data_IF_119670760338
#
_entry.id   IF_119670760338
#
_cell.length_a   1.000
_cell.length_b   1.000
_cell.length_c   1.000
_cell.angle_alpha   90.00
_cell.angle_beta   90.00
_cell.angle_gamma   90.00
#
_symmetry.space_group_name_H-M   'P 1'
#
loop_
_entity.id
_entity.type
_entity.pdbx_description
1 polymer ?
#
# COMPACT_ATOMS: atom_id res chain seq x y z
N UNK A 1 25.71 -34.53 -75.99
CA UNK A 1 24.52 -33.50 -76.22
C UNK A 1 24.36 -32.84 -74.43
N UNK A 2 24.89 -31.96 -74.23
CA UNK A 2 25.33 -31.14 -73.10
C UNK A 2 23.61 -30.48 -72.30
N UNK A 3 23.34 -31.05 -71.50
CA UNK A 3 22.07 -30.85 -70.52
C UNK A 3 22.28 -29.89 -69.48
N UNK A 4 21.84 -28.68 -69.79
CA UNK A 4 22.03 -27.52 -68.45
C UNK A 4 21.95 -27.49 -67.60
N UNK A 5 22.39 -27.10 -66.24
CA UNK A 5 21.73 -26.90 -64.91
C UNK A 5 20.94 -26.22 -64.67
N UNK A 6 20.35 -26.43 -63.64
CA UNK A 6 19.11 -25.18 -63.41
C UNK A 6 19.56 -25.88 -61.57
N UNK A 7 20.44 -24.91 -60.78
CA UNK A 7 20.17 -25.10 -59.23
C UNK A 7 19.32 -23.69 -59.06
N UNK A 8 18.21 -23.55 -58.20
CA UNK A 8 17.17 -23.05 -58.06
C UNK A 8 17.98 -22.58 -56.32
N UNK A 9 17.89 -21.61 -55.96
CA UNK A 9 18.89 -21.34 -54.41
C UNK A 9 17.21 -20.62 -53.88
N UNK A 10 16.65 -21.78 -53.30
CA UNK A 10 15.35 -21.62 -52.50
C UNK A 10 15.54 -20.98 -50.86
N UNK A 11 15.96 -19.72 -51.11
CA UNK A 11 16.55 -18.68 -50.33
C UNK A 11 15.01 -18.61 -48.96
N UNK A 12 14.96 -19.63 -47.94
CA UNK A 12 13.63 -19.53 -46.85
C UNK A 12 13.71 -18.21 -46.19
N UNK A 13 13.24 -17.44 -46.30
CA UNK A 13 12.93 -16.20 -45.31
C UNK A 13 12.38 -16.51 -44.08
N UNK A 14 12.91 -16.47 -43.00
CA UNK A 14 12.73 -17.40 -41.86
C UNK A 14 11.85 -15.89 -40.99
N UNK A 15 10.29 -15.38 -41.30
CA UNK A 15 10.05 -14.43 -40.33
C UNK A 15 10.64 -14.85 -38.63
N UNK A 16 10.90 -13.97 -37.90
CA UNK A 16 11.13 -14.42 -36.87
C UNK A 16 9.68 -14.02 -36.25
N UNK A 17 8.61 -14.10 -35.78
CA UNK A 17 7.64 -13.77 -35.54
C UNK A 17 7.92 -13.56 -33.74
N UNK A 18 8.50 -12.36 -33.53
CA UNK A 18 8.25 -11.99 -32.25
C UNK A 18 7.37 -11.64 -31.33
N UNK A 19 7.10 -13.10 -30.33
CA UNK A 19 6.16 -12.91 -29.51
C UNK A 19 6.46 -12.08 -28.56
N UNK A 20 5.17 -11.18 -28.79
CA UNK A 20 5.30 -9.53 -27.92
C UNK A 20 4.80 -10.10 -26.69
N UNK A 21 5.91 -10.24 -25.80
CA UNK A 21 5.95 -10.38 -24.48
C UNK A 21 4.48 -9.20 -23.40
N UNK A 22 3.63 -9.63 -23.39
CA UNK A 22 2.03 -8.66 -22.83
C UNK A 22 3.16 -8.20 -21.58
N UNK A 23 2.80 -7.15 -21.45
CA UNK A 23 3.64 -6.35 -20.10
C UNK A 23 2.40 -6.68 -18.69
N UNK A 24 3.62 -6.74 -17.84
CA UNK A 24 2.88 -7.05 -16.75
C UNK A 24 1.72 -6.56 -16.23
N UNK A 25 0.25 -6.75 -16.39
CA UNK A 25 -0.58 -5.77 -15.67
C UNK A 25 -0.44 -5.60 -14.35
N UNK A 26 -0.40 -4.15 -14.16
CA UNK A 26 -0.20 -3.47 -13.33
C UNK A 26 -1.74 -3.08 -12.58
N UNK A 27 -2.16 -4.33 -11.93
CA UNK A 27 -3.44 -4.10 -11.00
C UNK A 27 -3.82 -3.13 -10.55
N UNK A 28 -4.70 -2.02 -10.32
CA UNK A 28 -5.06 -0.67 -10.37
C UNK A 28 -5.37 -0.63 -8.54
N UNK A 29 -5.89 -1.91 -7.94
CA UNK A 29 -6.03 -2.41 -6.38
C UNK A 29 -5.32 -3.35 -6.12
N UNK A 30 -5.00 -3.55 -4.71
CA UNK A 30 -4.14 -4.79 -3.99
C UNK A 30 -5.14 -5.61 -4.36
N UNK A 31 -4.50 -6.67 -4.93
CA UNK A 31 -4.73 -8.27 -4.60
C UNK A 31 -4.44 -8.59 -3.18
N UNK A 32 -5.61 -9.09 -1.92
CA UNK A 32 -5.23 -9.70 -1.09
C UNK A 32 -5.59 -11.06 -0.89
N UNK A 33 -4.84 -11.76 0.29
CA UNK A 33 -5.09 -13.03 0.58
C UNK A 33 -5.22 -13.54 1.35
N UNK A 34 -4.59 -14.52 2.26
CA UNK A 34 -5.24 -14.64 3.99
C UNK A 34 -5.70 -13.60 4.66
N UNK A 35 -6.20 -13.83 5.85
CA UNK A 35 -5.33 -13.96 6.89
C UNK A 35 -4.37 -13.84 7.75
N UNK A 36 -3.79 -12.90 8.32
CA UNK A 36 -2.39 -12.70 8.84
C UNK A 36 -2.36 -11.72 10.06
N UNK A 37 -1.03 -11.96 11.14
CA UNK A 37 -0.76 -11.47 12.53
C UNK A 37 -0.68 -10.29 11.76
N UNK A 38 -1.23 -9.13 13.08
CA UNK A 38 -1.18 -7.28 12.87
C UNK A 38 0.47 -7.45 13.80
N UNK A 39 0.49 -5.92 13.46
CA UNK A 39 1.95 -5.77 13.78
C UNK A 39 1.38 -5.65 15.69
N UNK A 40 2.51 -5.64 16.40
CA UNK A 40 2.72 -5.71 18.23
C UNK A 40 1.81 -4.48 18.46
N UNK A 41 2.52 -3.40 17.62
CA UNK A 41 1.85 -1.82 18.18
C UNK A 41 0.54 -1.80 18.00
N UNK A 42 0.42 -1.92 16.61
CA UNK A 42 -1.40 -2.31 16.56
C UNK A 42 -2.24 -2.77 17.63
N UNK A 43 -1.81 -4.11 18.03
CA UNK A 43 -2.23 -5.16 18.51
C UNK A 43 -2.06 -4.42 20.32
N UNK A 44 -1.25 -3.57 20.85
CA UNK A 44 -1.60 -3.01 21.93
C UNK A 44 -2.31 -1.32 22.09
N UNK A 45 -2.07 -1.02 20.84
CA UNK A 45 -3.32 0.29 19.96
C UNK A 45 -4.77 -0.27 20.31
N UNK A 46 -4.87 -1.11 19.97
CA UNK A 46 -6.08 -1.96 20.04
C UNK A 46 -6.50 -1.69 21.18
N UNK A 47 -5.61 -2.51 22.37
CA UNK A 47 -5.90 -2.78 23.80
C UNK A 47 -6.37 -1.28 24.27
N UNK A 48 -5.92 -0.39 23.92
CA UNK A 48 -6.23 1.15 24.77
C UNK A 48 -7.02 2.07 23.68
N UNK A 49 -7.36 2.02 22.10
CA UNK A 49 -8.33 1.97 21.99
C UNK A 49 -8.88 1.10 21.02
N UNK A 50 -10.01 0.40 21.90
CA UNK A 50 -10.96 -0.76 21.25
C UNK A 50 -11.81 -0.50 20.38
N UNK A 51 -12.46 1.30 20.18
CA UNK A 51 -13.55 1.28 19.25
C UNK A 51 -12.74 1.37 18.00
N UNK A 52 -11.33 1.52 17.96
CA UNK A 52 -10.58 2.33 16.77
C UNK A 52 -10.33 0.74 15.24
N UNK A 53 -10.57 -0.53 16.12
CA UNK A 53 -10.38 -1.68 15.98
C UNK A 53 -11.14 -2.70 15.69
N UNK A 54 -12.91 -2.07 15.47
CA UNK A 54 -13.61 -2.71 15.21
C UNK A 54 -14.03 -3.09 14.12
N UNK A 55 -15.11 -3.94 13.67
CA UNK A 55 -15.80 -4.34 12.53
C UNK A 55 -16.24 -2.94 11.30
N UNK A 56 -15.90 -3.06 9.96
CA UNK A 56 -16.52 -1.93 9.33
C UNK A 56 -17.56 -2.19 8.52
N UNK A 57 -18.20 -1.31 8.39
CA UNK A 57 -19.55 -1.06 6.95
C UNK A 57 -18.57 -1.34 5.93
N UNK A 58 -18.28 -2.31 5.47
CA UNK A 58 -18.00 -2.20 3.85
C UNK A 58 -18.65 -1.95 2.79
N UNK A 59 -18.54 -1.12 2.25
CA UNK A 59 -20.00 -0.44 1.10
C UNK A 59 -19.17 -0.73 -0.43
N UNK A 60 -17.83 -1.12 -0.38
CA UNK A 60 -16.91 -1.12 -1.51
C UNK A 60 -16.10 0.11 -1.83
N UNK A 61 -15.13 -0.09 -2.69
CA UNK A 61 -14.37 1.42 -2.54
C UNK A 61 -14.71 2.41 -2.91
N UNK A 62 -14.29 3.45 -1.99
CA UNK A 62 -14.42 4.99 -2.27
C UNK A 62 -14.60 5.77 -3.48
N UNK A 63 -15.93 6.26 -3.99
CA UNK A 63 -15.69 6.51 -4.87
C UNK A 63 -15.70 8.26 -5.38
N UNK A 64 -14.06 8.63 -5.96
CA UNK A 64 -13.47 10.00 -5.16
C UNK A 64 -13.97 11.34 -6.23
N UNK A 65 -14.39 11.68 -5.80
CA UNK A 65 -14.68 13.72 -6.58
C UNK A 65 -13.52 14.16 -6.36
N UNK A 66 -13.42 15.24 -7.25
CA UNK A 66 -11.98 16.42 -7.23
C UNK A 66 -12.04 17.19 -5.63
N UNK A 67 -13.68 17.24 -4.71
CA UNK A 67 -13.17 17.68 -4.05
C UNK A 67 -12.98 16.79 -2.44
N UNK A 68 -12.98 15.37 -3.13
CA UNK A 68 -12.68 14.44 -1.75
C UNK A 68 -10.84 14.21 -2.05
N UNK A 69 -10.35 14.23 -3.55
CA UNK A 69 -9.38 14.24 -3.89
C UNK A 69 -8.59 15.30 -3.29
N UNK A 70 -9.08 16.80 -3.34
CA UNK A 70 -8.47 17.71 -2.58
C UNK A 70 -8.35 17.81 -1.20
N UNK A 71 -9.37 17.25 -0.34
CA UNK A 71 -9.38 16.87 0.65
C UNK A 71 -8.40 16.01 1.37
N UNK A 72 -8.00 14.53 0.83
CA UNK A 72 -6.99 13.38 0.53
C UNK A 72 -5.72 14.39 1.00
N UNK A 73 -5.22 15.44 -0.33
CA UNK A 73 -3.86 15.98 -0.44
C UNK A 73 -4.24 16.59 0.97
N UNK A 74 -4.75 17.65 0.78
CA UNK A 74 -4.88 18.59 2.02
C UNK A 74 -4.41 17.88 3.72
N UNK A 75 -4.96 17.03 3.94
CA UNK A 75 -5.04 16.26 5.36
C UNK A 75 -3.42 15.47 5.17
N UNK A 76 -3.25 14.84 3.93
CA UNK A 76 -1.83 14.38 3.60
C UNK A 76 -0.61 15.73 3.94
N UNK A 77 -0.58 16.54 3.61
CA UNK A 77 -0.08 17.68 3.50
C UNK A 77 0.40 18.61 4.78
N UNK A 78 -0.83 18.10 5.42
CA UNK A 78 -1.20 19.17 6.31
C UNK A 78 -0.47 18.48 7.84
N UNK A 79 -0.22 16.50 7.50
CA UNK A 79 0.07 15.91 9.12
C UNK A 79 1.63 15.56 8.44
N UNK A 80 1.84 15.67 7.35
CA UNK A 80 3.42 15.80 7.38
C UNK A 80 3.91 16.99 7.46
N UNK A 81 3.00 18.48 7.88
CA UNK A 81 4.19 19.61 7.80
C UNK A 81 4.26 19.43 9.59
N UNK A 82 3.17 19.03 10.18
CA UNK A 82 2.85 19.86 11.58
C UNK A 82 3.37 18.70 12.32
N UNK A 83 3.63 17.10 12.21
CA UNK A 83 4.20 16.65 13.15
C UNK A 83 5.75 16.49 12.59
N UNK A 84 7.15 16.20 13.49
CA UNK A 84 8.10 16.22 13.69
C UNK A 84 8.34 14.77 13.40
N UNK A 85 8.96 14.53 12.47
CA UNK A 85 9.68 12.93 12.26
C UNK A 85 10.84 12.67 13.57
N UNK A 86 10.35 11.85 14.16
CA UNK A 86 11.05 11.06 15.46
C UNK A 86 10.32 9.33 15.42
N UNK A 87 11.66 8.69 16.18
CA UNK A 87 11.64 7.64 16.43
C UNK A 87 10.40 7.00 17.71
N UNK A 88 9.58 6.50 17.75
CA UNK A 88 9.66 5.80 19.20
C UNK A 88 10.49 5.72 20.60
N UNK A 89 12.00 5.48 19.64
CA UNK A 89 12.79 5.33 20.95
C UNK A 89 12.99 6.93 21.43
N UNK A 90 12.78 7.91 20.60
CA UNK A 90 13.44 8.86 20.73
C UNK A 90 12.54 9.57 21.98
N UNK A 91 11.33 9.22 21.58
CA UNK A 91 9.76 9.70 22.13
C UNK A 91 9.19 9.26 23.23
N UNK A 92 9.81 7.71 23.41
CA UNK A 92 9.13 7.35 24.80
C UNK A 92 9.46 5.82 25.25
N UNK A 93 11.34 6.02 24.70
CA UNK A 93 12.32 4.69 25.13
C UNK A 93 11.65 3.55 25.12
N UNK A 94 10.49 3.05 23.76
CA UNK A 94 10.32 1.66 23.61
C UNK A 94 10.46 1.67 22.42
N UNK A 95 10.75 0.37 21.55
CA UNK A 95 11.05 0.21 20.34
C UNK A 95 10.10 0.29 19.20
N UNK A 96 8.55 0.35 19.91
CA UNK A 96 7.23 0.53 19.36
C UNK A 96 6.05 0.86 19.89
N UNK A 97 5.31 2.00 19.64
CA UNK A 97 4.11 2.62 20.06
C UNK A 97 3.21 3.30 19.59
N UNK A 98 2.45 3.01 18.79
CA UNK A 98 1.11 3.30 18.05
C UNK A 98 0.76 4.02 18.59
N UNK A 99 0.32 5.40 18.61
CA UNK A 99 -0.45 6.39 18.84
C UNK A 99 -0.56 7.64 18.23
N UNK A 100 -1.36 8.33 18.92
CA UNK A 100 -1.58 9.76 17.87
C UNK A 100 -0.95 10.84 18.31
N UNK A 101 -0.52 11.12 17.20
CA UNK A 101 0.73 12.20 17.63
C UNK A 101 0.16 13.39 17.90
N UNK A 102 0.63 14.48 18.80
CA UNK A 102 0.51 15.61 18.97
C UNK A 102 1.87 16.52 18.59
N UNK A 103 3.24 16.58 18.69
CA UNK A 103 3.95 16.83 17.63
C UNK A 103 4.93 16.07 17.54
N UNK A 104 5.12 15.55 17.62
CA UNK A 104 6.03 14.36 17.03
C UNK A 104 5.53 12.52 16.76
N UNK A 105 6.39 11.90 16.46
CA UNK A 105 5.97 10.66 15.91
C UNK A 105 6.72 9.84 14.62
N UNK A 106 6.76 8.86 14.24
CA UNK A 106 7.18 8.12 13.34
C UNK A 106 5.91 7.55 12.09
N UNK A 107 6.84 6.62 11.11
CA UNK A 107 5.46 6.43 10.06
C UNK A 107 4.16 5.64 10.18
N UNK A 108 3.99 4.98 11.23
CA UNK A 108 2.61 4.53 11.76
C UNK A 108 1.70 5.55 12.56
N UNK A 109 2.35 6.36 13.37
CA UNK A 109 1.76 7.80 13.75
C UNK A 109 1.06 8.83 13.06
N UNK A 110 1.57 8.94 11.83
CA UNK A 110 1.44 10.08 10.85
C UNK A 110 0.43 9.46 10.02
N UNK A 111 0.11 8.06 9.54
CA UNK A 111 -0.27 7.31 9.46
C UNK A 111 -2.21 7.17 9.75
N UNK A 112 -1.83 6.97 11.23
CA UNK A 112 -3.05 6.82 11.99
C UNK A 112 -3.67 8.34 12.40
N UNK A 113 -3.13 9.50 12.25
CA UNK A 113 -3.77 11.00 12.06
C UNK A 113 -4.25 10.76 10.96
N UNK A 114 -3.50 10.73 9.96
CA UNK A 114 -4.14 10.78 8.40
C UNK A 114 -5.67 10.21 8.36
N UNK A 115 -5.75 8.81 8.75
CA UNK A 115 -6.34 8.06 8.74
C UNK A 115 -7.57 9.02 9.69
N UNK A 116 -7.56 8.65 10.91
CA UNK A 116 -8.98 9.45 12.02
C UNK A 116 -9.21 10.53 11.49
N UNK A 117 -8.27 11.69 10.71
CA UNK A 117 -8.80 13.49 10.05
C UNK A 117 -9.38 12.71 8.59
N UNK A 118 -9.50 11.30 8.22
CA UNK A 118 -10.26 11.21 6.90
C UNK A 118 -11.39 10.94 7.28
N UNK A 119 -11.21 9.94 8.50
CA UNK A 119 -12.27 9.02 9.21
C UNK A 119 -13.41 10.39 9.59
N UNK A 120 -12.99 11.61 10.04
CA UNK A 120 -13.84 12.50 10.91
C UNK A 120 -14.53 12.95 9.52
N UNK A 121 -13.86 13.57 8.23
CA UNK A 121 -14.61 14.19 6.98
C UNK A 121 -15.11 13.25 6.06
N UNK A 122 -15.49 11.89 6.89
CA UNK A 122 -16.72 10.90 6.24
C UNK A 122 -16.21 10.51 5.02
N UNK A 123 -15.02 9.96 5.37
CA UNK A 123 -14.50 8.77 4.86
C UNK A 123 -14.76 7.32 5.80
N UNK A 124 -14.92 6.22 5.28
CA UNK A 124 -15.11 4.95 5.17
C UNK A 124 -13.64 4.62 6.16
N UNK A 125 -13.63 4.00 7.20
CA UNK A 125 -12.49 3.16 7.96
C UNK A 125 -12.42 2.19 6.81
N UNK A 126 -13.23 1.36 6.24
CA UNK A 126 -13.01 0.13 5.09
C UNK A 126 -12.21 0.39 3.78
N UNK A 127 -11.68 1.99 4.04
CA UNK A 127 -10.97 2.39 2.70
C UNK A 127 -9.98 3.24 3.15
N UNK A 128 -9.62 3.19 4.43
CA UNK A 128 -8.73 4.17 5.15
C UNK A 128 -7.44 3.14 5.96
N UNK A 129 -6.49 2.31 5.19
CA UNK A 129 -6.18 1.07 5.71
C UNK A 129 -4.54 1.36 6.39
N UNK A 130 -4.21 0.78 7.68
CA UNK A 130 -3.11 1.05 7.63
C UNK A 130 -2.20 -0.19 7.15
N UNK A 131 -1.10 0.24 6.88
CA UNK A 131 -0.41 -0.98 5.73
C UNK A 131 0.75 -0.71 5.99
N UNK A 132 1.96 -2.11 6.39
CA UNK A 132 3.05 -2.40 6.45
C UNK A 132 3.23 -2.82 4.99
N UNK A 133 4.66 -1.90 4.80
CA UNK A 133 5.26 -1.99 3.59
C UNK A 133 7.02 -2.47 4.57
N UNK A 134 8.19 -2.88 3.18
CA UNK A 134 9.15 -2.94 3.04
C UNK A 134 9.72 -1.47 1.69
N UNK A 135 10.98 -0.34 2.52
CA UNK A 135 11.48 -0.13 1.81
C UNK A 135 12.29 -0.38 0.91
N UNK A 136 12.85 0.23 -0.07
CA UNK A 136 14.22 -0.38 -1.17
C UNK A 136 15.26 -0.68 -0.36
N UNK A 137 15.50 -0.57 0.45
CA UNK A 137 16.80 -0.77 1.40
C UNK A 137 16.40 -2.02 2.37
N UNK A 138 14.96 -2.21 2.19
CA UNK A 138 14.72 -3.50 3.02
C UNK A 138 14.22 -3.30 4.54
N UNK A 139 14.11 -2.25 5.07
CA UNK A 139 13.52 -1.69 6.57
C UNK A 139 12.12 -1.83 6.32
N UNK A 140 11.22 -1.88 7.43
CA UNK A 140 10.08 -2.07 7.74
C UNK A 140 9.58 -0.52 7.51
N UNK A 141 8.35 -0.38 6.85
CA UNK A 141 7.65 1.38 6.99
C UNK A 141 6.42 1.32 7.03
N UNK A 142 5.29 2.25 7.74
CA UNK A 142 3.75 2.07 7.36
C UNK A 142 3.47 3.15 7.17
N UNK A 143 2.08 3.01 6.34
CA UNK A 143 1.97 3.80 5.47
C UNK A 143 -0.07 3.51 5.48
N UNK A 144 -0.59 4.76 4.84
CA UNK A 144 -1.92 4.57 4.75
C UNK A 144 -2.32 4.36 3.43
N UNK A 145 -3.36 3.28 3.01
CA UNK A 145 -3.54 3.05 1.75
C UNK A 145 -5.48 3.57 1.52
N UNK A 146 -5.42 4.22 0.58
CA UNK A 146 -6.46 4.69 0.76
C UNK A 146 -7.28 3.92 -0.70
N UNK A 147 -8.14 3.28 -0.46
CA UNK A 147 -8.89 2.53 -1.02
C UNK A 147 -10.27 3.27 -2.18
N UNK A 148 -9.94 3.35 -3.71
CA UNK A 148 -11.03 3.79 -4.30
C UNK A 148 -11.27 2.73 -5.21
N UNK A 149 -12.49 3.53 -6.36
CA UNK A 149 -13.26 2.56 -7.12
C UNK A 149 -11.81 2.83 -8.70
N UNK A 150 -11.09 3.69 -8.58
CA UNK A 150 -10.32 4.24 -9.01
C UNK A 150 -8.79 2.92 -9.21
N UNK A 151 -8.67 2.50 -7.69
CA UNK A 151 -7.43 1.88 -7.53
C UNK A 151 -7.20 2.23 -6.05
N UNK A 152 -5.79 1.68 -5.49
CA UNK A 152 -5.41 2.09 -4.44
C UNK A 152 -4.39 2.65 -4.57
N UNK A 153 -4.53 4.37 -3.47
CA UNK A 153 -3.24 4.95 -3.19
C UNK A 153 -2.69 4.50 -1.83
N UNK A 154 -1.60 5.49 -2.25
CA UNK A 154 -0.76 5.31 -0.68
C UNK A 154 -0.68 7.10 -0.50
N UNK A 155 -0.70 6.94 1.29
CA UNK A 155 -0.56 8.38 1.87
C UNK A 155 0.95 7.87 2.81
N UNK A 156 1.59 9.23 2.51
CA UNK A 156 2.90 8.62 3.06
C UNK A 156 3.63 9.85 3.99
N UNK A 157 4.39 9.65 4.76
CA UNK A 157 5.23 10.70 5.80
C UNK A 157 6.24 11.24 4.46
N UNK A 158 6.91 10.16 4.35
CA UNK A 158 8.01 10.55 3.31
C UNK A 158 7.94 10.97 2.09
N UNK A 159 6.76 10.93 1.45
CA UNK A 159 6.34 11.69 0.19
C UNK A 159 5.04 12.19 0.37
N UNK A 160 5.33 13.79 -0.25
CA UNK A 160 4.41 14.52 0.00
C UNK A 160 3.35 14.36 -1.02
N UNK A 161 3.39 13.42 -2.06
CA UNK A 161 2.34 13.10 -2.60
C UNK A 161 1.66 11.72 -2.68
N UNK A 162 0.29 12.04 -2.68
CA UNK A 162 -0.33 11.06 -2.84
C UNK A 162 -0.69 10.07 -4.16
N UNK A 163 -0.18 8.99 -4.37
CA UNK A 163 0.68 7.59 -4.95
C UNK A 163 -0.11 7.02 -5.44
N UNK A 164 -0.64 6.18 -6.77
CA UNK A 164 -0.77 5.04 -6.68
C UNK A 164 0.05 3.73 -6.33
N UNK A 165 -0.49 3.05 -5.55
CA UNK A 165 0.70 1.96 -4.82
C UNK A 165 1.65 1.17 -5.67
N UNK A 166 0.82 0.93 -6.84
CA UNK A 166 1.95 0.73 -7.77
C UNK A 166 3.35 1.66 -8.67
N UNK A 167 2.78 2.83 -8.38
CA UNK A 167 3.89 4.30 -8.51
C UNK A 167 4.80 4.04 -7.02
N UNK A 168 4.79 3.50 -6.21
CA UNK A 168 6.02 3.82 -4.81
C UNK A 168 6.92 2.69 -5.00
N UNK A 169 8.08 2.80 -4.31
CA UNK A 169 9.32 1.66 -4.33
C UNK A 169 9.39 0.71 -3.74
N UNK A 170 7.86 0.58 -3.06
CA UNK A 170 7.91 -0.51 -2.01
C UNK A 170 7.45 -1.78 -2.26
N UNK A 171 7.95 -2.92 -1.55
CA UNK A 171 7.01 -3.88 -1.74
C UNK A 171 6.10 -4.11 -0.29
N UNK A 172 4.84 -4.99 -0.63
CA UNK A 172 3.90 -4.90 0.41
C UNK A 172 4.14 -6.12 0.91
N UNK A 173 3.64 -5.80 2.36
CA UNK A 173 3.32 -6.89 2.84
C UNK A 173 2.29 -7.44 3.04
N UNK A 174 1.32 -6.44 4.04
CA UNK A 174 0.23 -6.58 4.44
C UNK A 174 -0.18 -5.25 4.94
N UNK A 175 -1.83 -5.59 4.99
CA UNK A 175 -2.77 -4.09 5.55
C UNK A 175 -3.98 -4.78 6.64
N UNK A 176 -4.64 -3.82 7.05
CA UNK A 176 -5.75 -4.30 7.48
C UNK A 176 -6.78 -4.61 6.28
N UNK A 177 -7.97 -5.68 7.02
CA UNK A 177 -8.99 -5.80 6.21
C UNK A 177 -10.11 -4.79 5.99
N UNK A 178 -10.61 -4.51 5.11
CA UNK A 178 -11.53 -3.35 4.27
C UNK A 178 -12.66 -3.92 5.73
N UNK A 179 -12.79 -5.07 5.88
CA UNK A 179 -14.09 -5.35 6.87
C UNK A 179 -13.79 -5.40 8.41
N UNK A 180 -13.06 -5.27 8.58
CA UNK A 180 -12.69 -5.14 10.21
C UNK A 180 -11.07 -4.41 10.96
N UNK A 181 -11.21 -3.74 11.26
CA UNK A 181 -9.45 -2.82 11.41
C UNK A 181 -9.04 -3.45 12.52
N UNK A 182 -9.56 -4.67 13.54
CA UNK A 182 -8.20 -5.09 14.03
C UNK A 182 -7.87 -6.28 13.24
N UNK A 183 -8.38 -6.67 12.20
CA UNK A 183 -7.90 -7.55 11.15
C UNK A 183 -7.07 -7.73 10.08
N UNK A 184 -6.63 -8.14 9.96
CA UNK A 184 -4.83 -8.06 8.72
C UNK A 184 -4.76 -9.14 7.85
N UNK A 185 -4.64 -8.93 6.55
CA UNK A 185 -4.97 -9.73 5.37
C UNK A 185 -3.30 -9.48 4.39
N UNK A 186 -3.22 -10.57 3.74
CA UNK A 186 -1.45 -10.82 3.50
C UNK A 186 -2.06 -9.57 1.76
N UNK A 187 -0.80 -9.16 0.90
CA UNK A 187 -1.07 -8.77 -0.21
C UNK A 187 -0.27 -9.72 -1.27
N UNK A 188 -1.15 -10.06 -2.21
CA UNK A 188 -0.89 -11.25 -3.27
C UNK A 188 0.41 -10.69 -4.05
N UNK A 189 0.32 -9.49 -4.57
CA UNK A 189 1.27 -9.08 -5.67
C UNK A 189 1.51 -7.86 -5.21
N UNK A 190 2.39 -7.69 -3.93
CA UNK A 190 3.82 -7.05 -3.26
C UNK A 190 4.98 -6.59 -3.59
N UNK A 191 4.94 -8.02 -4.55
CA UNK A 191 6.47 -7.82 -4.37
C UNK A 191 7.52 -8.53 -3.59
N UNK A 192 6.99 -10.13 -3.89
CA UNK A 192 7.31 -11.18 -2.80
C UNK A 192 8.52 -10.61 -2.22
N UNK A 193 8.24 -10.61 -0.49
CA UNK A 193 9.03 -11.64 0.45
C UNK A 193 7.69 -12.21 1.51
N UNK A 194 8.34 -13.21 1.75
CA UNK A 194 7.21 -13.91 2.73
C UNK A 194 8.71 -13.84 4.32
N UNK A 195 7.69 -13.07 5.15
CA UNK A 195 8.05 -12.68 5.98
C UNK A 195 7.36 -13.93 7.23
N UNK A 196 7.99 -14.62 8.20
CA UNK A 196 8.04 -15.41 9.39
C UNK A 196 6.43 -14.86 10.26
N UNK A 197 4.97 -14.86 9.94
CA UNK A 197 4.39 -15.02 11.04
C UNK A 197 4.52 -15.72 11.81
N UNK A 198 4.77 -15.18 13.23
CA UNK A 198 4.42 -16.20 14.42
C UNK A 198 2.71 -16.57 14.48
N UNK A 199 2.40 -17.81 14.53
CA UNK A 199 0.93 -18.10 14.83
C UNK A 199 0.63 -18.18 15.89
#
# INVERSE_FOLDING_TARGET
MRIKGIFVAMMAMFAMATAAIPAPSRNASMVTGNATSQPIGHYDFCQIHRSECGANRNSGPVVMTAAKWSMVRAVNATVNRTITPMTDKEIYGKDEVWAYPTTAGDCEDFALLKRRMLIQRGFSAADLLMTVVRKPDGEGHAVLTLRTAEGDFVLDNLASEVKPWFGTPYSFVKRQSSYNSGRWVTIENGRDVLVGALR
#
